data_IF_317542934182
#
_entry.id   IF_317542934182
#
_cell.length_a   1.000
_cell.length_b   1.000
_cell.length_c   1.000
_cell.angle_alpha   90.00
_cell.angle_beta   90.00
_cell.angle_gamma   90.00
#
_symmetry.space_group_name_H-M   'P 1'
#
loop_
_entity.id
_entity.type
_entity.pdbx_description
1 polymer ?
#
# COMPACT_ATOMS: atom_id res chain seq x y z
N UNK A 1 -28.78 -33.67 23.02
CA UNK A 1 -28.04 -33.07 22.13
C UNK A 1 -29.62 -31.60 21.85
N UNK A 2 -30.58 -32.63 21.26
CA UNK A 2 -31.99 -31.72 20.54
C UNK A 2 -32.96 -31.35 21.97
N UNK A 3 -32.82 -32.06 22.89
CA UNK A 3 -33.37 -32.09 24.03
C UNK A 3 -33.01 -30.91 25.13
N UNK A 4 -31.56 -30.61 24.89
CA UNK A 4 -31.28 -29.45 25.95
C UNK A 4 -31.21 -28.17 25.25
N UNK A 5 -31.75 -28.50 23.73
CA UNK A 5 -31.22 -26.85 23.13
C UNK A 5 -32.92 -26.65 23.47
N UNK A 6 -33.98 -27.35 23.46
CA UNK A 6 -35.04 -27.42 23.74
C UNK A 6 -35.78 -26.96 25.21
N UNK A 7 -35.26 -27.30 26.22
CA UNK A 7 -35.18 -26.88 27.21
C UNK A 7 -34.68 -25.39 27.48
N UNK A 8 -33.16 -25.40 26.98
CA UNK A 8 -33.38 -24.20 26.97
C UNK A 8 -33.66 -23.03 26.43
N UNK A 9 -34.38 -23.26 25.25
CA UNK A 9 -35.60 -22.56 24.59
C UNK A 9 -36.90 -22.11 25.91
N UNK A 10 -37.46 -23.20 26.21
CA UNK A 10 -38.15 -23.09 26.97
C UNK A 10 -38.16 -22.30 28.47
N UNK A 11 -36.88 -22.08 28.99
CA UNK A 11 -36.37 -21.51 29.69
C UNK A 11 -36.65 -20.05 29.60
N UNK A 12 -36.23 -20.18 28.07
CA UNK A 12 -35.85 -18.40 27.56
C UNK A 12 -37.04 -17.94 27.50
N UNK A 13 -38.17 -18.87 26.97
CA UNK A 13 -39.57 -17.86 26.86
C UNK A 13 -40.13 -17.59 28.33
N UNK A 14 -40.17 -18.92 29.08
CA UNK A 14 -40.76 -18.53 30.53
C UNK A 14 -40.13 -17.26 31.29
N UNK A 15 -38.94 -17.07 30.55
CA UNK A 15 -38.26 -15.71 31.54
C UNK A 15 -38.75 -14.22 30.33
N UNK A 16 -38.67 -14.38 28.86
CA UNK A 16 -39.56 -13.37 28.36
C UNK A 16 -41.23 -13.29 28.77
N UNK A 17 -42.04 -14.36 29.42
CA UNK A 17 -43.26 -13.74 29.57
C UNK A 17 -43.16 -13.44 31.01
N UNK A 18 -42.02 -13.04 31.94
CA UNK A 18 -42.49 -12.86 33.08
C UNK A 18 -42.10 -10.97 33.29
N UNK A 19 -41.95 -10.66 32.21
CA UNK A 19 -41.19 -9.51 31.64
C UNK A 19 -42.40 -8.13 31.88
N UNK A 20 -42.35 -7.31 32.62
CA UNK A 20 -43.16 -6.21 32.88
C UNK A 20 -43.73 -5.34 31.61
N UNK A 21 -44.42 -4.41 31.23
CA UNK A 21 -44.88 -4.01 30.35
C UNK A 21 -43.64 -2.75 29.87
N UNK A 22 -43.26 -2.26 31.33
CA UNK A 22 -42.34 -0.89 30.67
C UNK A 22 -41.27 -1.28 30.38
N UNK A 23 -40.79 -3.25 31.17
CA UNK A 23 -39.38 -3.64 30.33
C UNK A 23 -39.78 -3.74 29.15
N UNK A 24 -40.66 -4.12 28.75
CA UNK A 24 -40.84 -4.70 27.19
C UNK A 24 -40.58 -3.19 26.19
N UNK A 25 -41.49 -1.89 26.63
CA UNK A 25 -41.02 -1.09 25.81
C UNK A 25 -39.13 -0.44 26.17
N UNK A 26 -39.15 -0.46 27.40
CA UNK A 26 -37.22 -0.19 27.16
C UNK A 26 -36.49 -1.32 25.90
N UNK A 27 -37.01 -2.54 25.97
CA UNK A 27 -36.08 -3.67 25.08
C UNK A 27 -36.84 -3.09 23.87
N UNK A 28 -37.71 -2.79 23.27
CA UNK A 28 -38.25 -2.13 21.92
C UNK A 28 -37.55 -1.37 21.60
N UNK A 29 -36.92 0.25 22.48
CA UNK A 29 -36.02 1.27 22.36
C UNK A 29 -34.63 0.50 22.11
N UNK A 30 -34.38 -0.21 22.93
CA UNK A 30 -32.93 -1.43 22.83
C UNK A 30 -32.69 -1.44 21.25
N UNK A 31 -34.02 -2.68 21.28
CA UNK A 31 -34.00 -3.22 19.68
C UNK A 31 -33.72 -2.48 18.94
N UNK A 32 -34.39 -1.18 18.78
CA UNK A 32 -34.74 -0.62 17.66
C UNK A 32 -33.51 0.34 17.51
N UNK A 33 -32.86 1.02 18.69
CA UNK A 33 -31.24 1.55 18.69
C UNK A 33 -30.24 0.39 18.20
N UNK A 34 -30.06 -0.43 18.16
CA UNK A 34 -29.49 -1.52 17.80
C UNK A 34 -29.39 -1.79 16.50
N UNK A 35 -30.38 -1.81 15.66
CA UNK A 35 -31.11 -1.94 14.52
C UNK A 35 -30.45 -0.44 13.78
N UNK A 36 -30.80 1.00 14.06
CA UNK A 36 -30.22 1.79 13.99
C UNK A 36 -28.78 1.87 13.65
N UNK A 37 -27.78 1.60 15.10
CA UNK A 37 -26.50 0.85 14.78
C UNK A 37 -26.45 0.09 13.75
N UNK A 38 -26.52 -0.99 13.68
CA UNK A 38 -26.09 -1.64 12.12
C UNK A 38 -26.42 -1.59 11.21
N UNK A 39 -27.10 -0.73 11.38
CA UNK A 39 -28.16 -0.20 9.73
C UNK A 39 -26.98 1.00 9.40
N UNK A 40 -26.76 1.41 10.24
CA UNK A 40 -25.19 3.22 9.80
C UNK A 40 -24.38 2.18 10.01
N UNK A 41 -23.72 1.14 10.62
CA UNK A 41 -22.20 0.64 10.40
C UNK A 41 -22.49 -0.17 8.99
N UNK A 42 -23.89 -0.93 8.01
CA UNK A 42 -24.11 -1.31 7.24
C UNK A 42 -23.51 -0.52 5.89
N UNK A 43 -24.18 0.90 6.14
CA UNK A 43 -24.75 2.13 5.34
C UNK A 43 -22.85 2.73 5.05
N UNK A 44 -22.34 2.74 6.23
CA UNK A 44 -21.00 3.40 6.40
C UNK A 44 -19.85 2.03 5.76
N UNK A 45 -20.39 1.12 5.54
CA UNK A 45 -19.36 0.08 5.11
C UNK A 45 -19.78 0.04 3.41
N UNK A 46 -20.76 0.15 2.99
CA UNK A 46 -21.23 0.24 1.39
C UNK A 46 -20.88 1.60 1.02
N UNK A 47 -20.65 2.29 1.64
CA UNK A 47 -19.98 3.90 1.28
C UNK A 47 -18.55 3.24 0.94
N UNK A 48 -17.70 3.04 1.70
CA UNK A 48 -16.79 2.48 1.68
C UNK A 48 -16.24 1.64 0.65
N UNK A 49 -17.48 0.94 0.05
CA UNK A 49 -17.09 -0.05 -0.61
C UNK A 49 -17.26 0.58 -1.68
N UNK A 50 -18.18 1.14 -2.32
CA UNK A 50 -18.55 1.96 -3.33
C UNK A 50 -17.53 2.76 -4.07
N UNK A 51 -16.93 3.60 -3.21
CA UNK A 51 -15.39 4.35 -3.10
C UNK A 51 -14.54 3.41 -3.61
N UNK A 52 -14.21 2.21 -3.31
CA UNK A 52 -13.04 1.46 -3.61
C UNK A 52 -13.70 0.95 -4.94
N UNK A 53 -14.33 0.51 -5.52
CA UNK A 53 -15.12 0.05 -6.57
C UNK A 53 -15.40 1.04 -7.57
N UNK A 54 -15.20 2.82 -7.47
CA UNK A 54 -14.69 3.96 -8.49
C UNK A 54 -13.26 3.79 -8.93
N UNK A 55 -12.62 3.33 -7.43
CA UNK A 55 -10.92 3.42 -7.45
C UNK A 55 -9.95 2.23 -8.40
N UNK A 56 -10.76 1.41 -8.20
CA UNK A 56 -10.59 0.00 -8.95
C UNK A 56 -10.67 0.15 -10.11
N UNK A 57 -11.84 0.53 -10.60
CA UNK A 57 -11.97 0.44 -11.99
C UNK A 57 -10.98 1.48 -13.08
N UNK A 58 -10.57 2.70 -12.29
CA UNK A 58 -9.40 3.08 -13.05
C UNK A 58 -8.38 2.57 -12.25
N UNK A 59 -7.78 1.46 -12.06
CA UNK A 59 -6.58 0.38 -11.97
C UNK A 59 -6.62 -0.40 -13.06
N UNK A 60 -7.90 -0.95 -13.44
CA UNK A 60 -7.75 -1.93 -14.41
C UNK A 60 -8.02 -1.26 -15.78
N UNK A 61 -8.53 -0.05 -15.87
CA UNK A 61 -8.33 0.89 -17.00
C UNK A 61 -6.89 1.26 -17.79
N UNK A 62 -6.00 1.44 -16.05
CA UNK A 62 -4.58 1.62 -16.49
C UNK A 62 -4.22 0.15 -17.31
N UNK A 63 -4.50 -0.73 -16.49
CA UNK A 63 -4.09 -2.15 -16.49
C UNK A 63 -4.24 -2.62 -18.07
N UNK A 64 -5.48 -2.47 -18.65
CA UNK A 64 -5.94 -2.26 -20.17
C UNK A 64 -4.29 -1.62 -20.86
N UNK A 65 -4.85 -0.23 -20.59
CA UNK A 65 -3.76 0.96 -20.94
C UNK A 65 -2.46 0.49 -21.51
N UNK A 66 -2.26 -0.17 -20.24
CA UNK A 66 -0.62 -0.67 -20.19
C UNK A 66 -0.41 -1.73 -21.22
N UNK A 67 -1.08 -2.78 -21.21
CA UNK A 67 -1.24 -4.33 -21.68
C UNK A 67 -1.36 -3.56 -23.39
N UNK A 68 -2.49 -2.90 -23.76
CA UNK A 68 -2.56 -1.96 -25.37
C UNK A 68 -1.34 -1.72 -25.39
N UNK A 69 -0.76 -1.01 -25.22
CA UNK A 69 0.62 -0.29 -25.39
C UNK A 69 2.19 -1.42 -26.02
N UNK A 70 2.20 -2.49 -24.63
CA UNK A 70 2.68 -3.10 -24.87
C UNK A 70 2.76 -3.97 -26.16
N UNK A 71 1.46 -4.41 -26.53
CA UNK A 71 1.16 -4.86 -27.83
C UNK A 71 1.32 -3.83 -28.93
N UNK A 72 1.26 -2.65 -28.72
CA UNK A 72 1.30 -1.44 -30.42
C UNK A 72 2.70 -1.68 -30.37
N UNK A 73 3.55 -1.88 -29.21
CA UNK A 73 5.25 -0.96 -29.62
C UNK A 73 5.53 0.48 -29.89
N UNK A 74 4.40 1.01 -28.97
CA UNK A 74 4.29 2.73 -29.03
C UNK A 74 3.94 3.02 -28.01
N UNK A 75 4.74 3.91 -27.38
CA UNK A 75 4.35 4.49 -26.25
C UNK A 75 4.72 5.74 -26.45
N UNK A 76 2.65 6.21 -26.96
CA UNK A 76 2.91 7.95 -27.79
C UNK A 76 3.22 8.73 -26.72
N UNK A 77 3.07 8.39 -25.49
CA UNK A 77 3.10 9.81 -24.45
C UNK A 77 4.13 8.86 -22.58
N UNK A 78 5.25 8.95 -22.50
CA UNK A 78 5.46 8.97 -21.93
C UNK A 78 5.18 9.31 -20.27
N UNK A 79 5.22 10.85 -20.51
CA UNK A 79 4.71 11.42 -19.28
C UNK A 79 3.09 11.29 -18.62
N UNK A 80 2.52 11.29 -19.72
CA UNK A 80 0.81 10.83 -19.31
C UNK A 80 0.79 9.29 -18.98
N UNK A 81 1.59 8.37 -19.34
CA UNK A 81 1.59 6.95 -18.49
C UNK A 81 2.19 7.55 -16.94
N UNK A 82 3.21 8.15 -17.16
CA UNK A 82 3.46 8.33 -15.56
C UNK A 82 2.55 8.71 -14.57
N UNK A 83 2.61 9.73 -14.72
CA UNK A 83 1.02 10.79 -14.56
C UNK A 83 0.21 9.60 -14.11
N UNK A 84 -0.70 8.24 -14.78
CA UNK A 84 -1.73 7.49 -14.91
C UNK A 84 -1.42 6.84 -13.15
N UNK A 85 0.10 6.30 -14.01
CA UNK A 85 0.98 5.30 -12.83
C UNK A 85 0.39 5.65 -10.99
N UNK A 86 1.43 7.32 -10.93
CA UNK A 86 0.92 8.34 -10.05
C UNK A 86 -0.07 8.26 -9.17
N UNK A 87 -1.51 8.73 -10.08
CA UNK A 87 -2.95 9.21 -9.74
C UNK A 87 -3.78 7.48 -9.22
N UNK A 88 -3.02 6.54 -9.88
CA UNK A 88 -3.61 4.56 -9.58
C UNK A 88 -2.66 4.12 -8.36
N UNK A 89 -1.58 5.06 -8.08
CA UNK A 89 -0.47 4.11 -7.17
C UNK A 89 -1.05 4.70 -5.96
N UNK A 90 -1.33 6.58 -5.62
CA UNK A 90 -2.36 6.92 -4.61
C UNK A 90 -3.31 6.82 -4.54
N UNK A 91 -4.38 6.45 -5.37
CA UNK A 91 -5.63 5.45 -5.09
C UNK A 91 -5.06 4.40 -4.53
N UNK A 92 -4.42 3.26 -4.80
CA UNK A 92 -4.30 2.47 -4.18
C UNK A 92 -3.77 2.12 -2.78
N UNK A 93 -2.98 3.25 -2.58
CA UNK A 93 -2.43 3.29 -1.55
C UNK A 93 -3.59 3.46 -0.16
N UNK A 94 -4.52 4.80 -0.47
CA UNK A 94 -5.13 5.17 0.11
C UNK A 94 -6.58 4.11 0.69
N UNK A 95 -7.02 3.76 -0.41
CA UNK A 95 -8.40 2.57 -0.50
C UNK A 95 -8.10 1.42 -0.81
N UNK A 96 -7.16 1.40 -1.34
CA UNK A 96 -6.17 -0.49 -1.26
C UNK A 96 -6.05 -1.32 -0.46
N UNK A 97 -6.44 -2.60 -0.22
CA UNK A 97 -5.39 -3.50 1.07
C UNK A 97 -3.97 -3.59 0.78
N UNK A 98 -3.54 -3.81 2.27
CA UNK A 98 -1.96 -3.56 2.24
C UNK A 98 -1.32 -4.29 1.00
N UNK A 99 -2.17 -5.73 0.49
CA UNK A 99 -1.93 -6.59 -0.10
C UNK A 99 -1.70 -6.57 -1.53
N UNK A 100 -3.50 -6.12 -1.76
CA UNK A 100 -2.90 -5.49 -3.17
C UNK A 100 -2.02 -4.29 -3.11
N UNK A 101 -1.79 -3.25 -2.75
CA UNK A 101 -0.65 -2.38 -2.91
C UNK A 101 0.44 -2.94 -2.81
N UNK A 102 1.13 -3.85 -2.27
CA UNK A 102 2.19 -4.58 -2.07
C UNK A 102 2.14 -5.26 -3.90
N UNK A 103 1.45 -6.07 -3.97
CA UNK A 103 1.36 -6.07 -5.46
C UNK A 103 1.31 -5.45 -6.16
N UNK A 104 1.47 -4.13 -6.67
CA UNK A 104 1.25 -3.19 -7.51
C UNK A 104 2.66 -2.79 -7.16
N UNK A 105 2.88 -2.77 -5.90
CA UNK A 105 4.26 -1.77 -5.69
C UNK A 105 5.46 -2.78 -6.58
N UNK A 106 5.53 -3.90 -6.64
CA UNK A 106 6.16 -4.98 -7.10
C UNK A 106 6.11 -4.98 -8.45
N UNK A 107 5.11 -5.04 -8.78
CA UNK A 107 4.86 -5.13 -10.38
C UNK A 107 5.15 -4.12 -11.19
N UNK A 108 5.63 -2.78 -10.35
CA UNK A 108 5.87 -1.61 -10.72
C UNK A 108 7.82 -1.54 -11.12
N UNK A 109 7.95 -2.51 -9.70
CA UNK A 109 9.16 -2.31 -9.69
C UNK A 109 9.87 -3.65 -10.62
N UNK A 110 8.93 -4.68 -11.32
CA UNK A 110 9.41 -5.78 -11.42
C UNK A 110 9.83 -5.25 -13.35
N UNK A 111 9.56 -4.27 -13.85
CA UNK A 111 9.59 -3.58 -15.00
C UNK A 111 11.03 -2.67 -15.34
N UNK A 112 11.19 -2.14 -13.81
CA UNK A 112 12.09 -1.01 -13.63
C UNK A 112 13.01 -1.55 -13.07
N UNK A 113 13.55 -2.34 -11.94
CA UNK A 113 14.12 -2.68 -11.52
C UNK A 113 15.97 -4.08 -12.64
N UNK A 114 16.97 -3.23 -12.57
CA UNK A 114 17.82 -4.28 -13.46
C UNK A 114 17.83 -5.53 -12.87
N UNK A 115 18.11 -5.47 -11.20
CA UNK A 115 18.06 -6.83 -10.60
C UNK A 115 17.07 -7.93 -10.84
N UNK A 116 15.94 -7.31 -11.07
CA UNK A 116 15.05 -8.63 -11.72
C UNK A 116 15.18 -8.82 -12.74
N UNK A 117 15.34 -7.97 -13.73
CA UNK A 117 15.43 -8.54 -15.18
C UNK A 117 16.92 -9.69 -14.92
N UNK A 118 18.08 -9.46 -14.13
CA UNK A 118 19.22 -10.15 -14.02
C UNK A 118 18.75 -11.93 -13.50
N UNK A 119 17.87 -11.84 -12.85
CA UNK A 119 17.51 -12.56 -12.01
C UNK A 119 17.00 -14.40 -12.98
N UNK A 120 17.71 -15.46 -12.62
CA UNK A 120 17.38 -16.67 -13.11
C UNK A 120 16.68 -17.14 -13.30
N UNK A 121 15.60 -16.95 -13.04
CA UNK A 121 13.94 -17.27 -13.07
C UNK A 121 13.04 -16.12 -13.82
N UNK A 122 13.91 -15.05 -14.36
CA UNK A 122 12.85 -13.82 -14.69
C UNK A 122 12.54 -14.73 -16.60
N UNK A 123 11.31 -14.34 -16.70
CA UNK A 123 10.71 -14.30 -18.09
C UNK A 123 9.44 -13.39 -18.27
N UNK A 124 9.61 -12.55 -19.35
CA UNK A 124 8.95 -11.34 -19.52
C UNK A 124 7.18 -11.44 -19.33
N UNK A 125 6.74 -12.97 -19.23
CA UNK A 125 5.40 -13.13 -19.51
C UNK A 125 5.17 -13.15 -17.82
N UNK A 126 5.92 -12.73 -16.59
CA UNK A 126 5.85 -12.53 -15.30
C UNK A 126 4.88 -11.70 -14.84
N UNK A 127 5.10 -10.51 -15.88
CA UNK A 127 4.52 -9.16 -15.98
C UNK A 127 2.66 -9.47 -16.00
N UNK A 128 2.12 -9.93 -17.13
CA UNK A 128 0.99 -10.53 -16.84
C UNK A 128 0.62 -11.21 -15.46
N UNK A 129 1.17 -12.49 -15.18
CA UNK A 129 0.96 -13.21 -14.15
C UNK A 129 0.45 -12.43 -12.99
N UNK A 130 1.63 -11.40 -12.91
CA UNK A 130 1.57 -9.91 -11.77
C UNK A 130 -0.06 -9.43 -12.02
N UNK A 131 -0.36 -8.95 -12.86
CA UNK A 131 -1.06 -8.51 -13.40
C UNK A 131 -2.69 -9.40 -12.83
N UNK A 132 -2.64 -10.66 -13.03
CA UNK A 132 -3.73 -11.55 -12.96
C UNK A 132 -3.94 -11.67 -11.36
N UNK A 133 -2.83 -11.35 -10.89
CA UNK A 133 -2.88 -11.73 -9.60
C UNK A 133 -3.55 -10.16 -8.49
N UNK A 134 -2.94 -9.46 -9.47
CA UNK A 134 -3.77 -7.89 -8.84
C UNK A 134 -5.54 -8.03 -8.76
N UNK A 135 -5.54 -8.54 -10.21
CA UNK A 135 -7.15 -8.56 -10.83
C UNK A 135 -8.09 -9.18 -10.07
N UNK A 136 -7.16 -10.30 -9.50
CA UNK A 136 -7.69 -11.55 -8.46
C UNK A 136 -7.79 -10.84 -6.94
N UNK A 137 -6.82 -10.70 -6.45
CA UNK A 137 -7.14 -9.29 -5.57
C UNK A 137 -8.14 -8.67 -5.59
N UNK A 138 -8.48 -7.43 -6.71
CA UNK A 138 -9.73 -6.57 -6.59
C UNK A 138 -10.67 -7.20 -6.83
N UNK A 139 -11.05 -8.40 -7.46
CA UNK A 139 -12.67 -9.12 -7.47
C UNK A 139 -12.67 -9.28 -5.82
N UNK A 140 -12.14 -10.02 -5.47
CA UNK A 140 -11.82 -10.83 -3.89
C UNK A 140 -12.04 -9.39 -2.79
N UNK A 141 -12.31 -7.76 -3.13
CA UNK A 141 -12.17 -7.08 -2.29
C UNK A 141 -13.68 -6.18 -2.70
N UNK A 142 -14.12 -6.42 -3.89
CA UNK A 142 -15.26 -5.62 -4.90
C UNK A 142 -16.20 -6.64 -4.49
N UNK A 143 -16.64 -8.01 -3.62
CA UNK A 143 -17.52 -7.90 -3.53
C UNK A 143 -18.42 -9.12 -4.35
N UNK A 144 -17.17 -10.15 -4.39
CA UNK A 144 -17.77 -11.56 -4.34
C UNK A 144 -17.45 -12.65 -3.68
N UNK A 145 -18.47 -13.79 -3.41
CA UNK A 145 -17.99 -14.60 -1.68
C UNK A 145 -16.62 -14.97 -1.19
N UNK A 146 -15.51 -14.81 -0.41
CA UNK A 146 -14.55 -15.39 -0.34
C UNK A 146 -14.34 -17.08 -0.70
N UNK A 147 -15.27 -17.74 -0.89
CA UNK A 147 -15.50 -18.67 -1.28
C UNK A 147 -15.56 -18.78 -3.07
N UNK A 148 -15.68 -18.17 -3.68
CA UNK A 148 -16.23 -17.85 -5.00
C UNK A 148 -14.87 -17.68 -5.36
N UNK A 149 -14.02 -18.30 -5.68
CA UNK A 149 -12.37 -18.14 -6.40
C UNK A 149 -12.27 -18.18 -8.19
N UNK A 150 -12.28 -16.97 -8.86
CA UNK A 150 -11.79 -16.88 -10.17
C UNK A 150 -10.42 -17.40 -10.21
N UNK A 151 -9.46 -18.25 -10.72
CA UNK A 151 -8.31 -18.42 -11.08
C UNK A 151 -7.20 -17.58 -11.59
N UNK A 152 -6.18 -17.05 -11.45
CA UNK A 152 -5.89 -16.20 -12.20
C UNK A 152 -5.69 -16.25 -13.29
N UNK A 153 -5.44 -17.49 -14.32
CA UNK A 153 -6.01 -18.30 -15.88
C UNK A 153 -7.04 -17.51 -16.52
N UNK A 154 -8.32 -17.50 -15.48
CA UNK A 154 -9.50 -17.00 -15.57
C UNK A 154 -9.94 -15.12 -15.54
N UNK A 155 -8.97 -14.79 -14.38
CA UNK A 155 -8.92 -13.51 -14.62
C UNK A 155 -7.92 -12.77 -15.75
N UNK A 156 -7.02 -13.19 -16.45
CA UNK A 156 -6.73 -12.96 -17.74
C UNK A 156 -7.62 -13.60 -18.80
N UNK A 157 -8.62 -13.93 -19.20
CA UNK A 157 -9.50 -14.39 -20.51
C UNK A 157 -9.83 -12.57 -20.67
N UNK A 158 -9.87 -11.76 -20.04
CA UNK A 158 -10.28 -10.12 -20.35
C UNK A 158 -9.39 -10.03 -21.25
N UNK A 159 -7.83 -10.33 -21.21
CA UNK A 159 -6.86 -9.45 -21.68
C UNK A 159 -6.11 -10.60 -22.89
N UNK A 160 -6.26 -11.61 -22.78
CA UNK A 160 -5.34 -13.30 -23.44
C UNK A 160 -6.25 -13.74 -23.75
N UNK A 161 -6.65 -14.05 -25.21
CA UNK A 161 -6.92 -15.32 -25.63
C UNK A 161 -7.02 -16.54 -25.74
N UNK A 162 -7.77 -17.70 -25.14
CA UNK A 162 -7.24 -18.76 -24.99
C UNK A 162 -6.50 -19.21 -23.79
N UNK A 163 -6.40 -18.55 -22.78
CA UNK A 163 -5.73 -18.89 -21.44
C UNK A 163 -6.57 -19.25 -20.35
N UNK A 164 -7.85 -19.43 -20.30
CA UNK A 164 -8.55 -19.69 -19.13
C UNK A 164 -8.75 -20.91 -19.40
N UNK A 165 -9.42 -21.85 -20.34
CA UNK A 165 -9.60 -23.28 -20.37
C UNK A 165 -8.65 -24.22 -20.90
N UNK A 166 -7.41 -23.61 -21.05
CA UNK A 166 -6.28 -24.07 -21.90
C UNK A 166 -5.40 -24.89 -20.59
N UNK A 167 -4.88 -26.06 -20.72
CA UNK A 167 -4.51 -27.01 -19.62
C UNK A 167 -2.98 -26.18 -19.50
N UNK A 168 -2.43 -26.22 -20.79
CA UNK A 168 -0.90 -25.36 -20.80
C UNK A 168 -0.40 -24.25 -20.12
N UNK A 169 -1.53 -23.44 -20.20
CA UNK A 169 -2.00 -22.45 -19.09
C UNK A 169 -1.87 -22.29 -17.84
N UNK A 170 -2.96 -23.20 -17.04
CA UNK A 170 -2.93 -23.51 -16.03
C UNK A 170 -1.34 -24.31 -15.41
N UNK A 171 -0.80 -24.95 -16.22
CA UNK A 171 0.65 -25.68 -15.68
C UNK A 171 1.35 -24.00 -16.01
N UNK A 172 1.48 -23.12 -16.88
CA UNK A 172 2.29 -22.28 -16.96
C UNK A 172 2.29 -21.00 -15.84
N UNK A 173 1.04 -21.03 -14.85
CA UNK A 173 0.89 -20.29 -13.87
C UNK A 173 1.93 -20.66 -12.71
N UNK A 174 1.47 -21.94 -12.58
CA UNK A 174 2.05 -22.66 -11.43
C UNK A 174 3.57 -22.59 -11.59
N UNK A 175 4.12 -22.88 -12.94
CA UNK A 175 5.57 -22.66 -13.04
C UNK A 175 6.21 -20.76 -12.78
N UNK A 176 4.74 -19.96 -13.36
CA UNK A 176 5.40 -18.35 -12.99
C UNK A 176 5.45 -17.52 -10.85
N UNK A 177 4.08 -19.21 -11.11
CA UNK A 177 3.92 -18.66 -9.30
C UNK A 177 5.42 -19.13 -8.91
N UNK A 178 6.01 -20.02 -8.91
CA UNK A 178 7.28 -20.52 -8.27
C UNK A 178 8.47 -19.80 -8.72
N UNK A 179 8.22 -19.22 -9.84
CA UNK A 179 9.27 -17.96 -10.99
C UNK A 179 9.11 -16.50 -9.85
N UNK A 180 8.08 -16.17 -9.73
CA UNK A 180 7.93 -15.17 -8.87
C UNK A 180 8.30 -15.45 -7.64
N UNK A 181 8.00 -16.36 -6.85
CA UNK A 181 8.37 -16.35 -5.66
C UNK A 181 10.27 -16.49 -5.36
N UNK A 182 10.55 -17.24 -6.42
CA UNK A 182 12.36 -17.37 -6.21
C UNK A 182 12.80 -15.95 -6.46
N UNK A 183 12.17 -14.89 -7.03
CA UNK A 183 12.86 -13.66 -7.45
C UNK A 183 12.76 -12.93 -6.46
N UNK A 184 11.45 -13.25 -5.75
CA UNK A 184 11.72 -12.47 -4.44
C UNK A 184 12.21 -12.76 -3.33
N UNK A 185 12.52 -13.96 -3.22
CA UNK A 185 13.29 -14.87 -2.33
C UNK A 185 14.96 -14.00 -2.54
N UNK A 186 15.50 -14.42 -4.10
CA UNK A 186 16.67 -13.27 -4.47
C UNK A 186 16.68 -12.21 -3.96
N UNK A 187 15.78 -11.34 -4.30
CA UNK A 187 16.07 -9.77 -4.18
C UNK A 187 16.18 -10.04 -2.22
N UNK A 188 15.07 -10.32 -1.69
CA UNK A 188 15.46 -10.68 -0.24
C UNK A 188 17.03 -10.83 -0.26
N UNK A 189 17.75 -11.75 -0.12
CA UNK A 189 18.57 -12.30 -0.11
C UNK A 189 19.96 -11.22 -0.41
N UNK A 190 19.49 -10.47 -1.67
CA UNK A 190 20.50 -9.51 -1.53
C UNK A 190 20.63 -8.11 -1.29
N UNK A 191 18.92 -7.66 -0.66
CA UNK A 191 18.78 -6.60 0.20
C UNK A 191 19.58 -7.05 1.51
N UNK A 192 19.89 -7.78 2.24
CA UNK A 192 20.64 -8.64 3.49
C UNK A 192 22.05 -8.57 3.01
N UNK A 193 22.07 -9.07 1.87
CA UNK A 193 24.23 -8.96 1.72
C UNK A 193 24.49 -7.59 1.55
N UNK A 194 23.72 -6.07 0.93
CA UNK A 194 23.93 -5.40 0.95
C UNK A 194 23.65 -4.24 2.09
N UNK A 195 23.34 -5.25 3.32
CA UNK A 195 23.12 -4.54 4.59
C UNK A 195 22.61 -3.81 4.67
N UNK A 196 21.63 -3.47 4.31
CA UNK A 196 20.60 -2.49 4.10
C UNK A 196 18.97 -2.06 5.09
N UNK A 197 19.46 -3.44 6.13
CA UNK A 197 18.99 -3.12 7.21
C UNK A 197 19.60 -2.50 8.50
N UNK A 198 21.09 -2.64 8.24
CA UNK A 198 22.04 -2.35 9.32
C UNK A 198 22.57 -0.51 8.85
N UNK A 199 22.21 -0.04 7.90
CA UNK A 199 22.84 0.72 6.91
C UNK A 199 21.08 1.94 7.62
N UNK A 200 20.03 1.21 7.11
CA UNK A 200 18.78 1.60 8.17
C UNK A 200 18.50 2.31 9.61
N UNK A 201 19.24 1.00 10.22
CA UNK A 201 19.44 1.65 11.81
C UNK A 201 20.53 2.55 12.08
N UNK A 202 21.70 2.46 11.18
CA UNK A 202 22.47 3.67 11.39
C UNK A 202 22.05 5.10 10.98
N UNK A 203 21.30 5.27 9.76
CA UNK A 203 20.92 6.54 9.24
C UNK A 203 19.33 7.10 10.07
N UNK A 204 18.89 5.92 10.86
CA UNK A 204 17.79 6.51 11.59
C UNK A 204 17.65 6.70 13.25
N UNK A 205 19.05 6.22 13.86
CA UNK A 205 19.87 6.19 15.34
C UNK A 205 20.99 6.98 15.07
N UNK A 206 21.94 6.77 14.64
CA UNK A 206 23.42 7.36 14.79
C UNK A 206 23.56 8.75 14.31
N UNK A 207 22.79 8.50 12.97
CA UNK A 207 22.94 9.73 12.27
C UNK A 207 22.43 10.84 12.82
N UNK A 208 21.64 10.77 13.13
CA UNK A 208 20.74 12.37 13.57
C UNK A 208 21.58 12.47 14.92
N UNK A 209 21.87 11.48 15.84
CA UNK A 209 22.56 12.04 16.98
C UNK A 209 24.02 12.84 17.09
N UNK A 210 24.86 12.05 15.95
CA UNK A 210 25.87 12.35 15.20
C UNK A 210 25.33 13.96 14.87
N UNK A 211 24.51 14.17 14.04
CA UNK A 211 24.05 15.95 13.25
C UNK A 211 23.69 16.80 14.67
N UNK A 212 22.83 16.13 15.64
CA UNK A 212 22.50 17.00 16.76
C UNK A 212 23.81 17.74 17.57
N UNK A 213 24.96 16.62 17.95
CA UNK A 213 25.81 16.80 18.52
C UNK A 213 26.78 17.77 17.77
N UNK A 214 27.09 17.95 16.54
CA UNK A 214 27.23 18.48 15.54
C UNK A 214 26.59 20.03 15.69
N UNK A 215 25.57 20.22 15.49
CA UNK A 215 24.79 21.40 15.98
C UNK A 215 24.78 22.13 17.18
N UNK A 216 25.21 21.26 18.22
CA UNK A 216 25.33 21.61 19.69
C UNK A 216 26.77 22.07 19.85
N UNK A 217 27.77 21.36 19.31
CA UNK A 217 29.44 22.39 19.15
C UNK A 217 29.62 23.34 18.43
N UNK A 218 28.49 23.58 17.14
CA UNK A 218 28.71 25.18 16.54
C UNK A 218 27.91 25.81 16.97
N UNK A 219 26.96 25.92 17.72
CA UNK A 219 25.86 26.84 17.82
C UNK A 219 26.63 27.10 19.62
N UNK A 220 26.85 26.39 20.47
CA UNK A 220 26.98 26.61 22.12
C UNK A 220 28.74 26.40 22.18
N UNK A 221 29.66 26.08 21.31
CA UNK A 221 30.96 26.26 21.15
C UNK A 221 31.56 27.65 20.28
N UNK A 222 31.60 26.97 19.13
CA UNK A 222 31.87 27.41 17.85
C UNK A 222 31.79 28.57 17.75
N UNK A 223 30.04 29.33 17.99
CA UNK A 223 29.88 30.51 17.60
C UNK A 223 29.75 31.24 19.00
N UNK A 224 29.81 30.96 20.45
CA UNK A 224 30.24 31.71 21.29
C UNK A 224 31.94 32.17 21.49
N UNK A 225 32.42 30.97 21.27
CA UNK A 225 33.66 31.68 20.87
C UNK A 225 34.16 32.95 19.71
N UNK A 226 33.52 32.32 18.67
CA UNK A 226 33.60 33.79 17.63
C UNK A 226 33.34 34.91 17.97
N UNK A 227 31.83 34.75 18.43
CA UNK A 227 31.57 36.10 18.94
C UNK A 227 32.53 36.42 20.48
N UNK A 228 33.05 35.62 20.91
CA UNK A 228 33.72 36.46 22.32
C UNK A 228 35.55 36.90 21.68
N UNK A 229 35.76 36.12 20.72
CA UNK A 229 37.01 36.64 19.40
C UNK A 229 36.51 37.74 19.01
N UNK A 230 35.91 38.20 18.68
CA UNK A 230 34.98 39.62 17.23
C UNK A 230 35.15 40.62 18.93
N UNK A 231 34.87 40.14 20.16
CA UNK A 231 34.45 41.35 21.21
C UNK A 231 36.03 41.67 21.84
N UNK A 232 37.12 40.60 22.58
CA UNK A 232 38.52 40.87 22.89
C UNK A 232 39.53 41.10 21.27
N UNK A 233 38.78 41.32 20.16
CA UNK A 233 39.82 42.00 19.01
C UNK A 233 39.14 42.84 17.95
N UNK A 234 39.17 44.13 18.29
CA UNK A 234 38.16 45.25 18.04
C UNK A 234 38.49 45.88 16.44
N UNK A 235 39.66 45.08 16.18
CA UNK A 235 41.00 45.11 15.00
C UNK A 235 39.85 44.04 13.56
N UNK A 236 39.32 43.15 13.99
CA UNK A 236 38.98 41.85 13.78
C UNK A 236 37.62 42.32 13.15
N UNK A 237 37.16 43.17 13.59
CA UNK A 237 35.44 43.78 14.01
C UNK A 237 35.58 44.55 12.53
N UNK A 238 36.21 45.36 12.63
CA UNK A 238 36.99 46.58 11.27
C UNK A 238 37.47 46.07 10.02
N UNK A 239 37.94 44.63 9.87
CA UNK A 239 38.50 43.49 9.06
C UNK A 239 37.40 42.89 8.24
N UNK A 240 36.40 42.27 9.19
CA UNK A 240 34.82 41.59 8.96
C UNK A 240 33.97 42.94 8.30
N UNK A 241 33.89 43.60 8.73
CA UNK A 241 32.88 45.16 8.37
C UNK A 241 34.06 45.74 6.76
N UNK A 242 34.86 45.62 6.53
CA UNK A 242 35.25 45.67 5.45
C UNK A 242 35.40 44.85 4.44
N UNK A 243 35.42 43.81 4.77
CA UNK A 243 34.96 42.44 3.74
C UNK A 243 33.51 42.17 3.67
N UNK A 244 32.60 42.76 3.83
CA UNK A 244 31.11 42.74 3.53
C UNK A 244 30.84 43.70 2.15
N UNK A 245 30.13 43.27 1.10
CA UNK A 245 29.79 43.81 0.41
C UNK A 245 28.67 44.77 0.92
N UNK A 246 29.01 46.06 0.92
CA UNK A 246 28.12 47.24 0.79
C UNK A 246 26.79 46.55 0.19
N UNK A 247 25.83 46.33 0.29
CA UNK A 247 24.45 45.61 0.03
C UNK A 247 24.12 47.24 -0.40
N UNK A 248 24.29 47.25 -1.25
CA UNK A 248 23.22 48.46 -2.63
C UNK A 248 21.93 48.63 -1.74
N UNK A 249 21.54 49.32 -0.86
CA UNK A 249 19.78 49.61 -1.55
C UNK A 249 19.70 50.22 -1.99
N UNK A 250 18.66 49.60 -3.25
CA UNK A 250 17.75 49.40 -4.63
C UNK A 250 16.55 48.53 -3.84
#
# INVERSE_FOLDING_TARGET
MISEVNNKLIEILKAISKLKAEQVALFSIIVSFLIYLMGKRNELHLKKYEAKKQQYIKFIELLENVFSQMNKKQFKNAEEMKKSFFDVGSSLLLYGSKKLYKQYVFFREFSSNPLVEKCKYYDEGLSLYLMAEMLRTIRKEVGLNFLDSVSQVEALAFFVNDVAFNPCSKIKISNSKFSLKMIKIELFFIERLQLVYTKRLFYNYAMPILGTFNLIIKYFILMPLIKLLIFLFPNIKEKISKSQPKKEAT
#
